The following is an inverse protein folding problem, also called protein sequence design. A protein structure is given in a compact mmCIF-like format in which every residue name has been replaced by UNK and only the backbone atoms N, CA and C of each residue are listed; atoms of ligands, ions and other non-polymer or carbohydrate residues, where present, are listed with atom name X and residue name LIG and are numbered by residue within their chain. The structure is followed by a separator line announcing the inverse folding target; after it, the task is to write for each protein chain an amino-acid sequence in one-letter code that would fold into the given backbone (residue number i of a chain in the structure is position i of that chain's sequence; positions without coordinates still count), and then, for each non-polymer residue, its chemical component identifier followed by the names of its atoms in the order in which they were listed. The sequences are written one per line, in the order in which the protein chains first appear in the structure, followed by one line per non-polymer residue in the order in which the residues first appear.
data_IF_431301603516
#
_entry.id   IF_431301603516
#
_cell.length_a   1.000
_cell.length_b   1.000
_cell.length_c   1.000
_cell.angle_alpha   90.00
_cell.angle_beta   90.00
_cell.angle_gamma   90.00
#
_symmetry.space_group_name_H-M   'P 1'
#
loop_
_entity.id
_entity.type
_entity.pdbx_description
1 polymer ?
#
# COMPACT_ATOMS: atom_id res chain seq x y z
N UNK A 1 0.88 8.89 0.99
CA UNK A 1 1.94 10.16 1.84
C UNK A 1 0.98 11.62 2.04
N UNK A 2 2.29 12.62 2.24
CA UNK A 2 1.44 13.80 2.62
C UNK A 2 1.23 14.12 3.91
N UNK A 3 1.24 15.44 4.22
CA UNK A 3 0.86 15.96 5.22
C UNK A 3 -0.13 16.08 6.12
N UNK A 4 -1.47 15.76 5.76
CA UNK A 4 -2.57 16.46 5.38
C UNK A 4 -2.97 18.00 5.35
N UNK A 5 -4.06 18.12 5.28
CA UNK A 5 -4.84 19.34 5.08
C UNK A 5 -6.02 19.58 6.08
N UNK A 6 -5.67 20.77 6.63
CA UNK A 6 -6.58 21.14 7.63
C UNK A 6 -7.75 22.56 7.00
N UNK A 7 -8.83 22.35 7.68
CA UNK A 7 -10.06 22.98 7.59
C UNK A 7 -10.02 24.41 7.74
N UNK A 8 -10.61 25.14 6.91
CA UNK A 8 -10.65 26.57 7.10
C UNK A 8 -11.66 26.83 8.31
N UNK A 9 -12.33 25.80 8.49
CA UNK A 9 -13.66 26.46 8.97
C UNK A 9 -15.15 26.01 8.35
N UNK A 10 -14.79 26.38 7.26
CA UNK A 10 -16.05 26.45 6.16
C UNK A 10 -15.87 25.20 5.09
N UNK A 11 -15.30 24.07 5.73
CA UNK A 11 -14.65 23.10 4.80
C UNK A 11 -13.73 23.39 3.42
N UNK A 12 -13.43 24.32 3.79
CA UNK A 12 -12.42 24.74 2.91
C UNK A 12 -10.63 24.96 3.16
N UNK A 13 -10.06 24.79 2.27
CA UNK A 13 -8.51 24.93 2.23
C UNK A 13 -8.23 25.79 3.40
N UNK A 14 -7.79 24.92 4.92
CA UNK A 14 -6.92 25.79 6.07
C UNK A 14 -5.55 25.96 5.71
N UNK A 15 -4.73 24.97 5.07
CA UNK A 15 -3.32 25.41 5.05
C UNK A 15 -2.77 23.75 5.24
N UNK A 16 -1.43 23.45 5.01
CA UNK A 16 -0.66 21.83 4.88
C UNK A 16 -0.37 21.94 6.98
N UNK A 17 -0.76 20.92 7.64
CA UNK A 17 -0.06 20.66 8.67
C UNK A 17 1.04 20.52 8.78
N UNK A 18 1.58 21.55 9.37
CA UNK A 18 2.82 21.70 9.74
C UNK A 18 3.91 20.77 11.26
N UNK A 19 2.63 20.13 12.07
CA UNK A 19 2.65 19.75 13.19
C UNK A 19 3.56 18.99 13.76
N UNK A 20 3.43 18.05 14.73
CA UNK A 20 4.10 16.72 14.66
C UNK A 20 2.82 15.95 14.62
N UNK A 21 3.28 14.78 14.11
CA UNK A 21 1.93 13.66 14.17
C UNK A 21 1.89 12.90 15.69
N UNK A 22 1.29 13.28 16.49
CA UNK A 22 1.28 13.04 18.04
C UNK A 22 0.28 12.30 18.30
N UNK A 23 -0.04 12.06 19.77
CA UNK A 23 -1.36 11.80 20.40
C UNK A 23 -2.08 13.38 20.29
N UNK A 24 -1.62 14.28 20.11
CA UNK A 24 -2.05 15.87 20.39
C UNK A 24 -2.92 16.35 19.10
N UNK A 25 -2.52 14.92 18.05
CA UNK A 25 -3.53 16.00 16.73
C UNK A 25 -4.47 15.47 17.18
N UNK A 26 -5.13 16.68 16.79
CA UNK A 26 -6.98 16.61 16.31
C UNK A 26 -7.31 16.75 15.16
N UNK A 27 -7.84 15.08 14.67
CA UNK A 27 -8.31 14.29 13.49
C UNK A 27 -9.24 15.24 12.98
N UNK A 28 -10.17 16.32 13.89
CA UNK A 28 -11.26 16.37 13.76
C UNK A 28 -10.58 18.07 12.78
N UNK A 29 -9.50 18.62 12.22
CA UNK A 29 -9.32 19.62 12.06
C UNK A 29 -8.66 19.60 10.74
N UNK A 30 -8.85 18.28 10.58
CA UNK A 30 -8.36 18.09 8.77
C UNK A 30 -9.55 17.98 8.15
N UNK A 31 -9.62 19.03 6.70
CA UNK A 31 -10.56 18.81 5.81
C UNK A 31 -10.09 17.45 4.78
N UNK A 32 -8.26 17.06 4.68
CA UNK A 32 -7.78 15.82 4.22
C UNK A 32 -6.94 15.27 5.07
N UNK A 33 -7.12 14.03 5.93
CA UNK A 33 -6.29 13.29 7.12
C UNK A 33 -4.78 13.48 6.33
N UNK A 34 -3.74 13.32 7.33
CA UNK A 34 -2.45 13.36 6.50
C UNK A 34 -2.27 11.56 6.09
N UNK A 35 -1.31 11.18 4.94
CA UNK A 35 -1.15 10.00 4.13
C UNK A 35 -0.78 8.95 5.18
N UNK A 36 -0.68 7.63 5.74
CA UNK A 36 0.36 7.06 6.35
C UNK A 36 1.63 7.07 6.49
N UNK A 37 2.66 7.41 5.87
CA UNK A 37 3.66 8.09 5.41
C UNK A 37 4.02 9.12 5.62
N UNK A 38 3.44 10.27 6.08
CA UNK A 38 3.15 12.23 5.85
C UNK A 38 4.58 12.74 5.01
N UNK A 39 5.51 12.28 5.56
CA UNK A 39 7.13 12.40 5.17
C UNK A 39 7.86 11.94 4.63
N UNK A 40 7.43 11.18 3.45
CA UNK A 40 7.90 10.15 2.61
C UNK A 40 7.68 11.02 1.20
N UNK A 41 9.22 11.00 0.61
CA UNK A 41 9.32 11.61 -0.75
C UNK A 41 8.01 11.15 -1.98
N UNK A 42 7.86 11.42 -2.82
CA UNK A 42 6.51 11.10 -3.79
C UNK A 42 7.47 11.13 -5.17
N UNK A 43 7.88 10.12 -6.03
CA UNK A 43 7.51 10.10 -7.34
C UNK A 43 6.62 9.51 -7.90
N UNK A 44 6.45 10.28 -8.82
CA UNK A 44 5.26 10.21 -9.80
C UNK A 44 5.17 9.65 -11.32
N UNK A 45 5.31 8.73 -11.62
CA UNK A 45 5.33 8.07 -13.04
C UNK A 45 3.47 8.40 -13.64
N UNK A 46 3.76 8.87 -14.69
CA UNK A 46 3.16 8.75 -15.42
C UNK A 46 2.58 8.09 -16.85
N UNK A 47 1.98 6.56 -16.44
CA UNK A 47 2.47 5.64 -17.32
C UNK A 47 0.98 5.95 -18.31
N UNK A 48 -0.08 6.29 -17.69
CA UNK A 48 -1.71 6.50 -18.72
C UNK A 48 -1.72 7.55 -19.44
N UNK A 49 -2.15 7.76 -20.07
CA UNK A 49 -3.58 8.40 -21.20
C UNK A 49 -4.34 9.32 -20.68
N UNK A 50 -5.09 9.81 -21.20
CA UNK A 50 -6.42 9.92 -20.86
C UNK A 50 -7.34 8.98 -21.10
N UNK A 51 -7.20 7.84 -21.78
CA UNK A 51 -8.26 6.69 -21.33
C UNK A 51 -7.27 5.21 -21.80
N UNK A 52 -7.67 4.01 -21.53
CA UNK A 52 -7.31 3.04 -22.17
C UNK A 52 -6.55 2.46 -21.37
N UNK A 53 -5.83 1.41 -21.71
CA UNK A 53 -4.47 0.61 -21.09
C UNK A 53 -2.91 1.61 -20.96
N UNK A 54 -1.83 0.66 -20.28
CA UNK A 54 -0.85 1.52 -20.46
C UNK A 54 0.23 0.24 -21.14
N UNK A 55 1.17 0.33 -21.86
CA UNK A 55 2.46 -0.43 -22.10
C UNK A 55 3.79 0.02 -21.08
N UNK A 56 3.51 0.99 -20.77
CA UNK A 56 4.16 1.05 -19.83
C UNK A 56 4.63 1.31 -18.63
N UNK A 57 4.12 -0.12 -18.19
CA UNK A 57 3.82 -0.56 -16.80
C UNK A 57 5.48 -1.08 -16.50
N UNK A 58 6.17 -1.79 -17.10
CA UNK A 58 7.11 -2.64 -17.11
C UNK A 58 8.32 -1.68 -16.94
N UNK A 59 8.23 -0.84 -17.83
CA UNK A 59 9.22 0.14 -17.96
C UNK A 59 9.38 1.22 -16.76
N UNK A 60 8.37 1.45 -16.23
CA UNK A 60 8.00 2.72 -14.90
C UNK A 60 8.59 1.68 -13.53
N UNK A 61 8.38 0.06 -13.84
CA UNK A 61 8.97 -1.03 -12.71
C UNK A 61 10.82 -0.61 -12.94
N UNK A 62 11.12 -0.77 -14.07
CA UNK A 62 12.59 -1.13 -14.74
C UNK A 62 13.14 0.39 -14.22
N UNK A 63 12.11 1.22 -14.55
CA UNK A 63 13.00 3.01 -13.87
C UNK A 63 12.80 3.26 -12.12
N UNK A 64 12.07 2.94 -11.82
CA UNK A 64 11.94 2.60 -10.33
C UNK A 64 13.19 1.93 -9.25
N UNK A 65 13.66 0.53 -10.29
CA UNK A 65 14.64 -0.14 -9.50
C UNK A 65 15.69 0.41 -10.09
N UNK A 66 16.24 1.15 -10.83
CA UNK A 66 17.42 2.33 -11.64
C UNK A 66 16.83 3.38 -12.74
N UNK A 67 17.08 4.08 -11.31
CA UNK A 67 16.29 5.96 -12.24
C UNK A 67 17.12 6.61 -12.74
N UNK A 68 18.97 6.10 -12.29
CA UNK A 68 19.46 7.07 -13.25
C UNK A 68 20.13 5.91 -14.53
N UNK A 69 19.86 4.82 -14.65
CA UNK A 69 20.45 3.77 -15.49
C UNK A 69 21.65 3.43 -16.11
N UNK A 70 22.27 3.37 -14.58
CA UNK A 70 23.72 3.35 -14.41
C UNK A 70 23.86 1.72 -14.34
N UNK A 71 22.92 0.78 -13.72
CA UNK A 71 23.05 -0.66 -13.67
C UNK A 71 23.29 -0.73 -11.63
N UNK A 72 23.72 0.14 -11.03
CA UNK A 72 23.75 0.73 -9.89
C UNK A 72 22.29 0.93 -8.90
N UNK A 73 21.96 -0.56 -8.13
CA UNK A 73 20.49 -0.22 -7.94
C UNK A 73 20.90 0.31 -6.14
N UNK A 74 22.21 1.20 -6.10
CA UNK A 74 21.78 1.72 -4.68
C UNK A 74 21.12 2.76 -4.70
N UNK A 75 20.56 3.45 -5.87
CA UNK A 75 19.22 4.44 -6.18
C UNK A 75 18.41 4.17 -5.99
N UNK A 76 17.60 3.35 -6.49
CA UNK A 76 16.36 2.69 -6.55
C UNK A 76 15.28 3.12 -5.12
N UNK A 77 14.34 3.27 -6.14
CA UNK A 77 13.04 3.94 -4.63
C UNK A 77 12.74 2.37 -3.74
N UNK A 78 12.62 2.80 -2.38
CA UNK A 78 11.85 1.86 -1.76
C UNK A 78 10.57 1.32 -1.90
N UNK A 79 9.52 1.81 -2.01
CA UNK A 79 8.55 1.22 -2.48
C UNK A 79 7.77 1.94 -3.95
N UNK A 80 7.00 1.13 -4.64
CA UNK A 80 6.08 1.33 -6.05
C UNK A 80 4.61 1.09 -5.89
N UNK A 81 4.11 1.58 -5.67
CA UNK A 81 2.18 2.03 -5.27
C UNK A 81 2.19 1.76 -6.37
N UNK A 82 1.21 -0.06 -6.78
CA UNK A 82 0.19 0.24 -8.70
C UNK A 82 -1.03 0.18 -8.13
N UNK A 83 -1.70 1.26 -8.07
CA UNK A 83 -3.28 1.18 -8.40
C UNK A 83 -3.62 0.43 -9.94
N UNK A 84 -3.19 -0.31 -9.86
CA UNK A 84 -4.04 -0.98 -11.66
C UNK A 84 -3.76 -2.13 -11.79
N UNK A 85 -4.36 -2.59 -13.05
CA UNK A 85 -4.58 -4.16 -13.07
C UNK A 85 -5.34 -4.41 -14.38
N UNK A 86 -5.03 -5.55 -14.52
CA UNK A 86 -5.61 -6.73 -15.36
C UNK A 86 -6.41 -8.48 -14.46
N UNK A 87 -7.69 -8.23 -14.39
CA UNK A 87 -8.55 -9.30 -13.92
C UNK A 87 -7.85 -10.49 -14.52
N UNK A 88 -8.05 -11.98 -13.74
CA UNK A 88 -7.35 -13.33 -13.95
C UNK A 88 -5.98 -12.84 -14.66
N UNK A 89 -5.46 -12.32 -13.97
CA UNK A 89 -4.04 -12.35 -14.24
C UNK A 89 -3.13 -13.68 -14.23
N UNK A 90 -1.90 -13.68 -14.78
CA UNK A 90 -0.74 -14.95 -14.96
C UNK A 90 0.14 -14.66 -13.80
N UNK A 91 0.95 -15.66 -13.44
CA UNK A 91 2.11 -15.10 -13.00
C UNK A 91 3.43 -14.79 -14.15
N UNK A 92 3.66 -15.59 -15.16
CA UNK A 92 3.96 -14.96 -16.41
C UNK A 92 3.70 -13.96 -16.81
N UNK A 93 2.42 -13.42 -16.90
CA UNK A 93 1.95 -11.56 -16.88
C UNK A 93 3.56 -11.05 -16.55
N UNK A 94 3.99 -9.81 -18.07
CA UNK A 94 4.97 -9.20 -18.00
C UNK A 94 5.27 -8.37 -16.86
N UNK A 95 4.14 -7.83 -16.11
CA UNK A 95 4.09 -6.62 -15.25
C UNK A 95 4.27 -7.64 -14.05
N UNK A 96 3.94 -8.75 -13.99
CA UNK A 96 4.26 -9.62 -12.62
C UNK A 96 5.44 -10.34 -12.44
N UNK A 97 5.74 -10.33 -13.37
CA UNK A 97 7.53 -10.66 -13.53
C UNK A 97 8.14 -9.69 -13.38
N UNK A 98 7.96 -8.50 -13.86
CA UNK A 98 8.89 -7.10 -13.94
C UNK A 98 8.59 -6.62 -11.95
N UNK A 99 7.44 -6.96 -11.59
CA UNK A 99 7.29 -6.78 -10.28
C UNK A 99 7.95 -7.98 -9.26
N UNK A 100 8.15 -9.23 -9.34
CA UNK A 100 9.22 -10.13 -8.88
C UNK A 100 10.41 -9.81 -8.80
N UNK A 101 11.12 -9.47 -9.95
CA UNK A 101 12.25 -8.81 -10.43
C UNK A 101 12.39 -7.40 -9.49
N UNK A 102 11.83 -6.81 -9.28
CA UNK A 102 11.88 -5.58 -8.85
C UNK A 102 11.81 -5.78 -7.22
N UNK A 103 10.73 -6.44 -6.55
CA UNK A 103 11.41 -7.24 -5.11
C UNK A 103 12.40 -7.82 -5.32
N UNK A 104 13.07 -8.50 -5.72
CA UNK A 104 14.83 -9.17 -6.25
C UNK A 104 15.52 -8.64 -5.63
N UNK A 105 15.38 -7.49 -6.57
CA UNK A 105 16.48 -6.31 -6.61
C UNK A 105 16.06 -5.26 -5.17
N UNK A 106 15.30 -5.54 -4.48
CA UNK A 106 14.75 -4.81 -3.10
C UNK A 106 13.78 -3.81 -3.15
N UNK A 107 13.30 -3.56 -4.38
CA UNK A 107 12.10 -2.86 -4.38
C UNK A 107 10.63 -3.01 -3.89
N UNK A 108 10.15 -2.78 -2.94
CA UNK A 108 8.63 -3.54 -2.07
C UNK A 108 7.68 -2.90 -3.37
N UNK A 109 7.23 -4.12 -3.81
CA UNK A 109 6.04 -3.74 -5.06
C UNK A 109 4.62 -4.23 -4.12
N UNK A 110 4.09 -2.82 -4.33
CA UNK A 110 2.51 -3.30 -3.82
C UNK A 110 1.45 -2.48 -4.74
N UNK A 111 0.57 -4.03 -5.02
CA UNK A 111 -0.11 -3.72 -6.29
C UNK A 111 -1.85 -4.03 -5.59
N UNK A 112 -2.51 -3.32 -6.23
CA UNK A 112 -4.37 -3.40 -5.73
C UNK A 112 -4.55 -4.74 -6.03
N UNK A 113 -5.53 -5.66 -4.96
CA UNK A 113 -5.60 -6.95 -5.96
C UNK A 113 -6.84 -6.87 -6.82
N UNK A 114 -7.71 -5.54 -7.33
CA UNK A 114 -8.35 -5.68 -8.28
C UNK A 114 -10.06 -5.28 -7.98
N UNK A 115 -10.75 -4.91 -8.67
CA UNK A 115 -12.09 -4.22 -8.62
C UNK A 115 -13.30 -5.46 -9.45
N UNK A 116 -12.96 -6.30 -9.35
CA UNK A 116 -14.12 -7.16 -10.05
C UNK A 116 -14.87 -8.36 -9.15
N UNK A 117 -14.72 -8.06 -7.80
CA UNK A 117 -15.63 -8.69 -7.11
C UNK A 117 -15.30 -9.89 -6.38
N UNK A 118 -16.51 -10.56 -5.66
CA UNK A 118 -16.30 -11.59 -5.53
C UNK A 118 -16.17 -12.96 -6.31
N UNK A 119 -15.14 -13.34 -7.17
CA UNK A 119 -15.24 -14.20 -8.30
C UNK A 119 -13.81 -14.84 -7.97
N UNK A 120 -14.42 -16.50 -8.01
CA UNK A 120 -12.83 -17.03 -7.73
C UNK A 120 -11.90 -17.20 -8.75
N UNK A 121 -10.70 -16.94 -8.54
CA UNK A 121 -9.61 -16.38 -9.44
C UNK A 121 -9.49 -15.47 -9.81
N UNK A 122 -10.44 -14.19 -9.93
CA UNK A 122 -10.44 -12.91 -10.30
C UNK A 122 -9.02 -11.88 -9.58
N UNK A 123 -8.34 -12.22 -9.00
CA UNK A 123 -7.06 -11.68 -8.63
C UNK A 123 -6.08 -11.50 -10.25
N UNK A 124 -6.08 -9.63 -9.91
CA UNK A 124 -5.41 -9.13 -11.13
C UNK A 124 -4.13 -9.33 -11.33
N UNK A 125 -3.54 -9.05 -12.97
CA UNK A 125 -1.92 -8.74 -12.62
C UNK A 125 -1.46 -7.39 -12.73
N UNK A 126 -0.32 -6.53 -11.29
CA UNK A 126 0.82 -7.46 -11.11
C UNK A 126 0.47 -8.07 -10.19
N UNK A 127 -0.88 -7.80 -9.41
CA UNK A 127 -0.92 -8.49 -7.85
C UNK A 127 -0.87 -9.76 -7.81
N UNK A 128 -0.75 -10.73 -8.94
CA UNK A 128 -0.48 -11.83 -8.36
C UNK A 128 0.80 -12.46 -8.69
N UNK A 129 1.56 -11.62 -8.63
CA UNK A 129 3.28 -11.78 -8.73
C UNK A 129 3.51 -12.34 -7.95
N UNK A 130 4.88 -13.36 -7.32
CA UNK A 130 5.26 -14.43 -5.87
C UNK A 130 5.12 -13.15 -5.10
N UNK A 131 5.86 -11.76 -5.72
CA UNK A 131 6.65 -11.11 -4.41
C UNK A 131 6.29 -9.34 -4.41
N UNK A 132 4.88 -9.57 -4.93
CA UNK A 132 4.19 -8.29 -4.98
C UNK A 132 2.92 -8.24 -3.85
N UNK A 133 3.22 -7.66 -2.65
CA UNK A 133 2.02 -7.49 -2.30
C UNK A 133 1.24 -7.20 -2.55
N UNK A 134 -0.47 -7.82 -2.71
CA UNK A 134 -1.72 -7.71 -3.15
C UNK A 134 -2.53 -7.01 -1.89
N UNK A 135 -2.85 -6.37 -2.36
CA UNK A 135 -4.27 -5.46 -1.25
C UNK A 135 -5.25 -5.81 -1.56
N UNK A 136 -6.09 -6.38 -0.74
CA UNK A 136 -7.61 -6.60 -0.31
C UNK A 136 -8.10 -5.01 -0.23
N UNK A 137 -9.38 -4.31 -0.58
CA UNK A 137 -10.13 -3.17 -0.23
C UNK A 137 -11.04 -3.75 0.63
N UNK A 138 -11.33 -3.14 1.89
CA UNK A 138 -11.79 -3.36 3.44
C UNK A 138 -12.73 -2.05 3.38
N UNK A 139 -13.61 -2.12 4.27
CA UNK A 139 -15.02 -1.37 4.73
C UNK A 139 -14.11 -0.65 5.40
N UNK A 140 -14.03 0.90 5.99
CA UNK A 140 -13.00 1.85 6.83
C UNK A 140 -14.95 1.82 7.80
N UNK A 141 -14.97 2.44 8.93
CA UNK A 141 -16.04 3.25 9.11
C UNK A 141 -15.85 4.54 8.75
N UNK A 142 -17.02 5.09 8.46
CA UNK A 142 -17.71 6.02 7.45
C UNK A 142 -17.07 7.71 7.80
N UNK A 143 -16.89 7.64 9.41
CA UNK A 143 -15.99 8.72 9.51
C UNK A 143 -14.56 8.62 10.58
N UNK A 144 -14.05 9.52 10.86
CA UNK A 144 -12.73 9.65 11.27
C UNK A 144 -12.35 9.43 12.58
N UNK A 145 -13.90 9.16 13.18
CA UNK A 145 -14.41 9.57 14.65
C UNK A 145 -14.76 7.75 15.30
N UNK A 146 -15.03 7.15 14.73
CA UNK A 146 -15.40 5.72 14.96
C UNK A 146 -14.29 4.89 15.43
N UNK A 147 -14.37 4.32 16.44
CA UNK A 147 -13.55 3.26 16.64
C UNK A 147 -13.18 2.45 15.87
N UNK A 148 -11.61 2.33 15.10
CA UNK A 148 -11.40 1.48 13.83
C UNK A 148 -11.41 -0.28 14.11
N UNK A 149 -11.53 -0.20 15.69
CA UNK A 149 -11.56 -1.93 16.16
C UNK A 149 -12.83 -2.34 16.51
N UNK A 150 -13.91 -1.46 15.75
CA UNK A 150 -15.34 -2.01 17.03
C UNK A 150 -16.63 -2.25 16.06
N UNK A 151 -16.05 -2.50 14.48
CA UNK A 151 -17.44 -2.80 13.40
C UNK A 151 -16.30 -4.28 13.05
N UNK A 152 -17.79 -5.58 12.52
CA UNK A 152 -17.50 -6.07 11.66
C UNK A 152 -16.74 -5.65 10.54
N UNK A 153 -15.12 -5.35 10.56
CA UNK A 153 -14.88 -5.21 8.95
C UNK A 153 -14.94 -6.40 8.10
N UNK A 154 -15.97 -5.78 7.07
CA UNK A 154 -16.40 -6.55 5.53
C UNK A 154 -15.53 -6.46 4.80
N UNK A 155 -15.13 -7.08 3.85
CA UNK A 155 -14.82 -7.25 2.61
C UNK A 155 -15.69 -6.09 1.86
N UNK A 156 -15.11 -4.93 0.61
CA UNK A 156 -15.85 -4.61 0.16
C UNK A 156 -16.98 -5.98 -1.16
N UNK A 157 -17.82 -5.39 -1.30
CA UNK A 157 -17.95 -6.32 -2.91
C UNK A 157 -17.52 -6.50 -4.55
N UNK A 158 -16.73 -5.51 -4.08
CA UNK A 158 -15.98 -5.24 -5.70
C UNK A 158 -14.48 -5.95 -5.25
N UNK A 159 -13.82 -5.85 -4.18
CA UNK A 159 -12.29 -6.32 -4.31
C UNK A 159 -12.64 -7.74 -5.16
N UNK A 160 -11.53 -7.88 -5.86
CA UNK A 160 -11.14 -8.99 -6.53
C UNK A 160 -10.36 -10.17 -5.15
N UNK A 161 -10.65 -11.19 -5.53
CA UNK A 161 -10.47 -12.78 -4.32
C UNK A 161 -9.77 -13.70 -4.92
N UNK A 162 -9.10 -14.30 -4.23
CA UNK A 162 -8.09 -15.54 -4.29
C UNK A 162 -9.07 -16.73 -4.91
N UNK A 163 -8.34 -17.79 -5.09
CA UNK A 163 -7.17 -18.00 -5.13
C UNK A 163 -6.40 -17.53 -6.10
N UNK A 164 -4.70 -17.45 -6.54
CA UNK A 164 -4.40 -16.63 -7.76
C UNK A 164 -4.95 -17.83 -8.89
N UNK A 165 -5.26 -17.49 -10.22
CA UNK A 165 -4.72 -18.49 -11.00
C UNK A 165 -3.96 -19.21 -11.29
N UNK A 166 -4.04 -20.06 -12.07
CA UNK A 166 -2.79 -21.37 -12.42
C UNK A 166 -2.95 -22.03 -11.59
N UNK A 167 -2.56 -21.35 -9.97
CA UNK A 167 -1.73 -22.46 -8.90
C UNK A 167 -2.17 -22.42 -7.64
N UNK A 168 -3.62 -21.40 -7.62
CA UNK A 168 -4.25 -21.22 -6.56
C UNK A 168 -3.06 -20.96 -5.09
N UNK A 169 -2.20 -20.27 -5.27
CA UNK A 169 -1.56 -19.77 -4.18
C UNK A 169 -2.83 -18.47 -3.47
N UNK A 170 -2.15 -17.81 -2.47
CA UNK A 170 -3.55 -17.38 -1.58
C UNK A 170 -3.20 -15.80 -2.25
N UNK A 171 -4.27 -15.24 -2.35
CA UNK A 171 -4.00 -13.84 -2.32
C UNK A 171 -5.09 -13.50 -2.36
N UNK A 172 -5.88 -12.28 -2.23
CA UNK A 172 -4.54 -11.04 -1.38
C UNK A 172 -3.45 -11.31 -0.12
N UNK A 173 -2.56 -10.94 -0.39
CA UNK A 173 -1.65 -11.07 0.54
C UNK A 173 -2.23 -10.16 2.20
N UNK A 174 -2.89 -9.02 2.19
CA UNK A 174 -3.12 -8.52 2.92
C UNK A 174 -4.53 -7.08 2.70
N UNK A 175 -5.20 -6.58 3.67
CA UNK A 175 -6.30 -5.92 3.46
C UNK A 175 -5.96 -4.29 4.26
N UNK A 176 -6.80 -3.33 3.53
CA UNK A 176 -6.65 -2.10 3.87
C UNK A 176 -7.68 -1.12 3.25
N UNK A 177 -7.90 -0.32 4.32
CA UNK A 177 -9.08 0.77 3.77
C UNK A 177 -9.65 1.15 2.82
N UNK A 178 -10.24 0.34 1.63
CA UNK A 178 -10.46 1.06 0.48
C UNK A 178 -11.88 1.58 0.41
N UNK A 179 -12.98 1.45 1.30
CA UNK A 179 -14.19 2.27 0.76
C UNK A 179 -14.27 3.50 1.58
N UNK A 180 -14.93 3.91 0.80
CA UNK A 180 -15.33 5.91 1.45
C UNK A 180 -13.68 6.31 1.63
N UNK A 181 -12.61 5.94 1.26
CA UNK A 181 -11.79 6.72 1.56
C UNK A 181 -11.49 8.23 1.29
N UNK A 182 -11.56 9.41 2.35
CA UNK A 182 -11.26 11.06 1.38
C UNK A 182 -9.97 10.72 1.38
N UNK A 183 -9.43 11.55 0.37
CA UNK A 183 -8.51 11.72 -0.43
C UNK A 183 -8.27 13.35 -0.79
N UNK A 184 -6.55 14.42 -1.39
CA UNK A 184 -6.82 14.59 -1.96
C UNK A 184 -7.15 15.01 -3.39
N UNK A 185 -8.12 15.57 -3.90
CA UNK A 185 -8.16 16.20 -5.41
C UNK A 185 -7.91 17.43 -6.13
N UNK A 186 -7.72 17.12 -7.38
CA UNK A 186 -7.31 19.03 -8.06
C UNK A 186 -9.12 20.00 -7.55
N UNK A 187 -8.53 21.05 -6.73
CA UNK A 187 -9.50 21.87 -6.50
C UNK A 187 -9.76 22.98 -7.41
N UNK A 188 -10.36 24.02 -7.77
CA UNK A 188 -10.71 25.42 -8.58
C UNK A 188 -11.00 26.71 -7.88
N UNK A 189 -10.28 27.04 -6.92
CA UNK A 189 -8.78 27.48 -6.95
C UNK A 189 -8.66 26.49 -6.27
N UNK A 190 -6.95 25.60 -5.88
CA UNK A 190 -6.61 25.12 -5.07
C UNK A 190 -6.82 23.62 -4.45
N UNK A 191 -6.98 23.18 -3.32
CA UNK A 191 -6.94 22.04 -3.31
C UNK A 191 -8.83 21.33 -2.88
N UNK A 192 -9.13 20.18 -2.98
CA UNK A 192 -10.20 20.22 -2.80
C UNK A 192 -10.08 18.19 -1.75
N UNK A 193 -11.11 17.77 -1.36
CA UNK A 193 -11.37 16.68 -1.08
C UNK A 193 -12.18 15.91 -1.86
N UNK A 194 -11.89 14.49 -2.34
CA UNK A 194 -12.99 13.57 -3.12
C UNK A 194 -13.20 12.54 -2.11
N UNK A 195 -13.73 11.41 -1.88
CA UNK A 195 -14.10 10.42 -1.15
C UNK A 195 -14.39 9.66 -2.92
N UNK A 196 -13.75 8.19 -2.45
CA UNK A 196 -13.61 7.61 -3.49
C UNK A 196 -13.72 5.91 -3.07
N UNK A 197 -13.80 4.99 -4.04
CA UNK A 197 -13.76 3.42 -3.28
C UNK A 197 -13.28 2.74 -4.19
N UNK A 198 -12.14 1.81 -3.69
CA UNK A 198 -11.38 0.73 -4.60
C UNK A 198 -10.26 0.31 -4.12
N UNK A 199 -9.59 -1.21 -4.50
CA UNK A 199 -8.37 -1.60 -3.99
C UNK A 199 -7.10 -1.00 -4.62
N UNK A 200 -7.59 0.13 -5.16
CA UNK A 200 -6.68 1.47 -5.92
C UNK A 200 -6.55 2.64 -4.37
N UNK A 201 -7.68 2.54 -3.29
CA UNK A 201 -7.56 3.07 -2.63
C UNK A 201 -6.65 2.42 -1.18
N UNK A 202 -7.22 1.14 -1.27
CA UNK A 202 -6.28 0.35 -0.29
C UNK A 202 -4.74 0.18 -0.26
N UNK A 203 -4.13 -0.13 -1.41
CA UNK A 203 -3.10 -0.30 -1.65
C UNK A 203 -2.14 0.69 -0.94
N UNK A 204 -2.33 2.17 -1.51
CA UNK A 204 -1.33 3.02 -0.99
C UNK A 204 -1.30 3.49 0.56
N UNK A 205 -2.28 2.77 1.41
CA UNK A 205 -2.18 2.71 2.59
C UNK A 205 -1.07 1.78 3.10
N UNK A 206 -1.13 0.87 2.06
CA UNK A 206 -0.04 -0.46 2.42
C UNK A 206 1.37 0.00 2.29
N UNK A 207 1.40 0.96 0.62
CA UNK A 207 2.92 1.44 0.69
C UNK A 207 3.66 2.44 1.45
N UNK A 208 2.40 3.04 1.93
CA UNK A 208 3.12 4.12 3.36
C UNK A 208 3.35 3.27 4.16
N UNK A 209 2.42 1.91 4.92
CA UNK A 209 3.12 1.17 5.90
C UNK A 209 4.62 0.75 5.66
N UNK A 210 4.46 0.10 4.46
CA UNK A 210 6.38 -0.10 4.09
C UNK A 210 7.07 1.12 4.15
N UNK A 211 6.39 2.27 3.81
CA UNK A 211 7.37 3.57 3.61
C UNK A 211 8.08 4.10 5.13
N UNK A 212 7.01 3.24 6.18
CA UNK A 212 7.51 3.70 7.71
C UNK A 212 8.12 2.30 8.02
N UNK A 213 8.32 1.52 7.50
CA UNK A 213 8.82 0.17 8.46
C UNK A 213 10.53 0.31 7.78
N UNK A 214 10.65 0.71 6.26
CA UNK A 214 11.55 1.14 6.00
C UNK A 214 12.13 2.42 6.36
N UNK A 215 11.41 3.69 7.18
CA UNK A 215 12.04 4.51 7.73
C UNK A 215 12.48 4.13 9.83
N UNK A 216 11.82 3.00 10.15
CA UNK A 216 12.40 2.00 10.97
C UNK A 216 13.44 1.11 10.93
N UNK A 217 13.62 0.90 9.87
CA UNK A 217 14.84 0.17 9.59
C UNK A 217 15.81 0.82 9.06
N UNK A 218 16.04 2.12 8.54
CA UNK A 218 17.14 3.22 8.17
C UNK A 218 17.89 4.34 9.57
N UNK A 219 17.13 3.77 10.11
CA UNK A 219 17.51 4.60 11.52
C UNK A 219 19.01 4.50 11.70
N UNK A 220 19.75 4.03 11.86
CA UNK A 220 21.45 3.43 11.23
C UNK A 220 21.69 4.05 10.03
N UNK A 221 21.04 4.00 9.24
CA UNK A 221 21.37 4.46 7.75
C UNK A 221 21.40 3.46 7.02
N UNK A 222 21.07 2.19 7.36
CA UNK A 222 21.17 1.13 6.67
C UNK A 222 20.28 0.53 6.46
N UNK A 223 19.96 -0.56 5.64
CA UNK A 223 18.71 -0.55 5.63
C UNK A 223 19.02 -2.50 6.02
N UNK A 224 18.62 -3.06 6.64
CA UNK A 224 18.70 -4.32 7.25
C UNK A 224 17.48 -5.13 6.64
N UNK A 225 16.38 -4.85 6.34
CA UNK A 225 15.49 -5.98 6.67
C UNK A 225 15.01 -5.93 4.54
N UNK A 226 15.15 -7.45 4.59
CA UNK A 226 14.73 -8.10 3.02
C UNK A 226 13.28 -7.23 2.99
N UNK A 227 13.26 -7.41 1.26
CA UNK A 227 11.85 -7.48 1.12
C UNK A 227 10.80 -8.36 1.77
N UNK A 228 11.21 -9.83 1.84
CA UNK A 228 10.11 -10.44 2.10
C UNK A 228 10.03 -10.51 3.73
N UNK A 229 11.20 -9.92 4.69
CA UNK A 229 11.07 -9.70 6.16
C UNK A 229 9.94 -8.71 6.34
N UNK A 230 10.33 -7.28 5.26
CA UNK A 230 9.07 -6.36 5.89
C UNK A 230 7.53 -7.14 5.31
N UNK A 231 7.63 -7.95 4.35
CA UNK A 231 6.36 -8.67 4.11
C UNK A 231 5.75 -9.41 4.91
N UNK A 232 6.42 -9.95 5.47
CA UNK A 232 6.29 -10.63 7.21
C UNK A 232 5.91 -10.30 8.24
N UNK A 233 6.67 -8.87 8.47
CA UNK A 233 6.12 -7.94 9.62
C UNK A 233 4.85 -7.66 9.25
N UNK A 234 4.32 -7.17 8.08
CA UNK A 234 3.14 -6.62 7.80
C UNK A 234 2.16 -7.95 7.73
N UNK A 235 2.37 -8.98 7.35
CA UNK A 235 1.45 -10.33 7.52
C UNK A 235 0.90 -10.70 8.78
N UNK A 236 2.55 -11.03 9.66
CA UNK A 236 2.50 -11.36 11.47
C UNK A 236 1.38 -10.58 12.14
N UNK A 237 1.74 -9.17 11.84
CA UNK A 237 0.63 -7.66 12.85
C UNK A 237 -0.27 -7.64 12.44
N UNK A 238 -1.14 -8.19 11.22
CA UNK A 238 -2.75 -8.12 10.67
C UNK A 238 -2.94 -8.70 11.72
N UNK A 239 -4.51 -8.20 11.69
CA UNK A 239 -5.43 -8.44 12.79
C UNK A 239 -6.16 -9.29 11.78
N UNK A 240 -6.56 -10.36 11.85
CA UNK A 240 -7.03 -11.37 11.11
C UNK A 240 -8.19 -11.13 11.44
N UNK A 241 -8.96 -11.36 9.67
CA UNK A 241 -10.67 -10.84 9.89
C UNK A 241 -11.44 -12.31 8.95
N UNK A 242 -12.45 -12.49 8.92
CA UNK A 242 -12.74 -13.61 8.80
C UNK A 242 -13.02 -14.66 9.40
N UNK A 243 -12.79 -16.18 8.75
CA UNK A 243 -11.95 -17.43 8.87
C UNK A 243 -10.63 -17.15 9.44
N UNK A 244 -10.27 -18.04 10.85
CA UNK A 244 -9.47 -17.99 11.51
C UNK A 244 -8.02 -18.02 10.34
N UNK A 245 -7.03 -17.61 9.99
CA UNK A 245 -5.86 -17.34 9.60
C UNK A 245 -6.22 -17.16 7.79
N UNK A 246 -5.08 -16.90 7.57
CA UNK A 246 -4.76 -16.85 5.98
C UNK A 246 -6.33 -17.32 5.27
N UNK A 247 -6.50 -16.27 4.47
CA UNK A 247 -7.56 -16.57 3.36
C UNK A 247 -7.79 -15.98 2.38
N UNK A 248 -8.21 -16.21 1.08
CA UNK A 248 -8.32 -15.50 -0.23
C UNK A 248 -9.76 -14.44 -0.25
N UNK A 249 -10.43 -13.63 1.04
CA UNK A 249 -10.66 -12.82 1.26
C UNK A 249 -10.34 -11.40 1.58
N UNK A 250 -9.23 -11.60 2.60
CA UNK A 250 -8.62 -10.65 3.60
C UNK A 250 -6.80 -10.87 3.15
N UNK A 251 -6.86 -12.12 2.83
CA UNK A 251 -5.28 -12.88 3.04
C UNK A 251 -4.98 -12.49 4.44
N UNK A 252 -3.97 -12.00 5.09
CA UNK A 252 -3.66 -12.35 6.50
C UNK A 252 -4.37 -11.23 7.19
N UNK A 253 -5.15 -10.19 6.66
CA UNK A 253 -6.10 -9.75 7.25
C UNK A 253 -5.84 -8.33 7.29
N UNK A 254 -6.36 -7.27 8.25
CA UNK A 254 -6.30 -6.22 8.00
C UNK A 254 -4.84 -5.34 8.41
N UNK A 255 -4.15 -4.56 7.86
CA UNK A 255 -2.99 -4.05 8.05
C UNK A 255 -3.17 -3.33 9.57
N UNK A 256 -1.94 -3.39 10.53
CA UNK A 256 -1.52 -3.21 11.37
C UNK A 256 -0.33 -2.08 11.73
N UNK A 257 -0.61 -0.74 11.21
CA UNK A 257 0.61 0.13 10.54
C UNK A 257 1.62 0.04 12.52
N UNK A 258 0.73 0.45 13.83
CA UNK A 258 1.37 0.26 15.06
C UNK A 258 1.83 -1.05 15.38
N UNK A 259 1.39 -1.59 15.29
CA UNK A 259 1.88 -3.06 15.70
C UNK A 259 3.21 -3.43 14.41
N UNK A 260 3.12 -3.35 13.72
CA UNK A 260 4.45 -3.60 12.34
C UNK A 260 5.44 -2.54 12.80
N UNK A 261 5.34 -1.29 12.78
CA UNK A 261 6.33 -0.74 13.23
C UNK A 261 7.09 -0.66 14.59
N UNK A 262 6.39 -1.18 15.40
CA UNK A 262 6.85 -1.26 16.78
C UNK A 262 7.30 -2.44 16.80
N UNK A 263 7.22 -3.28 15.94
CA UNK A 263 8.12 -5.01 15.51
C UNK A 263 9.33 -4.47 15.42
N UNK A 264 9.27 -3.80 13.83
CA UNK A 264 10.33 -3.68 13.21
C UNK A 264 11.87 -2.80 14.13
N UNK A 265 11.19 -1.55 14.57
CA UNK A 265 11.93 -1.39 15.91
C UNK A 265 12.59 -1.96 17.10
N UNK A 266 11.61 -2.95 17.61
CA UNK A 266 12.32 -4.15 18.51
C UNK A 266 13.11 -5.30 18.21
N UNK A 267 12.84 -5.65 16.52
CA UNK A 267 13.72 -6.38 15.85
C UNK A 267 15.49 -5.81 16.33
N UNK A 268 15.69 -6.22 17.35
CA UNK A 268 17.27 -6.06 17.37
C UNK A 268 17.90 -6.63 16.55
N UNK A 269 19.32 -5.93 15.97
CA UNK A 269 20.05 -6.60 15.10
C UNK A 269 21.04 -7.62 15.88
N UNK A 270 21.34 -8.39 15.82
CA UNK A 270 22.12 -9.73 16.08
C UNK A 270 23.50 -9.82 15.10
N UNK A 271 24.16 -8.79 14.97
CA UNK A 271 25.15 -9.20 14.09
C UNK A 271 26.87 -9.78 14.59
N UNK A 272 27.01 -10.87 14.12
CA UNK A 272 28.11 -12.01 14.24
C UNK A 272 28.79 -12.38 13.03
N UNK A 273 29.86 -12.16 13.53
CA UNK A 273 31.44 -12.55 12.66
C UNK A 273 31.36 -14.33 12.48
N UNK A 274 31.09 -15.19 11.42
CA UNK A 274 31.35 -16.36 11.32
C UNK A 274 32.91 -16.32 10.90
N UNK A 275 33.94 -17.16 12.14
CA UNK A 275 35.13 -16.68 11.39
C UNK A 275 35.37 -18.26 10.92
#
# INVERSE_FOLDING_TARGET
AGFGVLDDGSGGFGGTFTGPYDAGVQTQSFLIGPGVAPQASIIALKIFGCHGSSDLTELAIDWAVDPNGDGDFADKVDVINMSLGSTYGATDDPAAVASDNAALAGVIVVASAGNSGNVYFAASSPAVADRAVSVAAIRNHLNMTDDPLAAPVSTTSFTARGPRPGDSALKPDIAAPGQGVNSAVMGAPGWDSGTWSGTSMAAPHVAGLVALLVSADLQDGHRDFSVDEIERFIELTAVDLGEPGPDNDFGYGRINAYEAVRWALSAGDLRGTVR
#
